data_IF_602282195396
#
_entry.id   IF_602282195396
#
_cell.length_a   1.000
_cell.length_b   1.000
_cell.length_c   1.000
_cell.angle_alpha   90.00
_cell.angle_beta   90.00
_cell.angle_gamma   90.00
#
_symmetry.space_group_name_H-M   'P 1'
#
loop_
_entity.id
_entity.type
_entity.pdbx_description
1 polymer ?
#
# COMPACT_ATOMS: atom_id res chain seq x y z
N UNK A 1 4.05 40.91 21.28
CA UNK A 1 4.46 39.06 21.85
C UNK A 1 3.38 38.56 20.74
N UNK A 2 4.73 37.20 20.90
CA UNK A 2 4.51 35.99 20.24
C UNK A 2 4.06 35.21 20.98
N UNK A 3 3.27 34.62 20.43
CA UNK A 3 2.09 33.16 21.15
C UNK A 3 2.75 32.01 20.81
N UNK A 4 3.17 31.26 21.70
CA UNK A 4 3.30 29.99 21.43
C UNK A 4 2.08 28.74 21.43
N UNK A 5 1.11 29.50 20.84
CA UNK A 5 0.28 28.61 20.38
C UNK A 5 0.42 27.86 19.28
N UNK A 6 -0.35 26.58 19.45
CA UNK A 6 -0.34 25.45 17.87
C UNK A 6 -1.31 26.38 16.76
N UNK A 7 -0.51 26.11 16.09
CA UNK A 7 -1.07 26.69 14.67
C UNK A 7 -1.52 25.86 13.51
N UNK A 8 -2.54 26.12 13.15
CA UNK A 8 -3.39 24.99 11.86
C UNK A 8 -2.89 25.58 10.55
N UNK A 9 -1.98 24.67 9.98
CA UNK A 9 -1.52 24.75 8.27
C UNK A 9 -2.53 24.53 7.47
N UNK A 10 -3.20 25.64 6.48
CA UNK A 10 -3.92 25.40 5.02
C UNK A 10 -3.17 25.71 4.20
N UNK A 11 -3.04 24.35 3.32
CA UNK A 11 -3.16 24.47 1.53
C UNK A 11 -3.52 24.87 0.78
N UNK A 12 -3.64 25.60 0.13
CA UNK A 12 -3.99 25.78 -1.43
C UNK A 12 -3.70 26.28 -2.44
N UNK A 13 -4.10 25.25 -3.89
CA UNK A 13 -3.01 25.52 -4.93
C UNK A 13 -3.67 26.77 -5.61
N UNK A 14 -3.01 27.90 -6.46
CA UNK A 14 -3.35 29.34 -7.30
C UNK A 14 -3.11 29.40 -8.16
N UNK A 15 -3.49 29.60 -9.11
CA UNK A 15 -3.04 29.74 -10.68
C UNK A 15 -2.02 31.04 -10.50
N UNK A 16 -0.71 30.78 -11.46
CA UNK A 16 -0.17 31.64 -11.05
C UNK A 16 -0.34 33.46 -11.80
N UNK A 17 -0.89 32.89 -12.74
CA UNK A 17 -1.83 34.64 -13.44
C UNK A 17 -2.65 34.99 -12.84
N UNK A 18 -3.22 34.48 -12.43
CA UNK A 18 -4.89 35.00 -12.03
C UNK A 18 -4.51 34.95 -10.49
N UNK A 19 -4.23 34.40 -9.47
CA UNK A 19 -4.09 34.09 -7.99
C UNK A 19 -5.68 33.19 -8.37
N UNK A 20 -6.46 32.73 -8.69
CA UNK A 20 -7.40 32.21 -8.90
C UNK A 20 -7.05 30.43 -8.25
N UNK A 21 -8.31 30.30 -7.16
CA UNK A 21 -8.41 28.70 -6.24
C UNK A 21 -8.25 28.00 -7.38
N UNK A 22 -7.36 26.91 -7.37
CA UNK A 22 -7.22 25.87 -8.25
C UNK A 22 -8.18 24.60 -7.43
N UNK A 23 -8.98 24.30 -8.33
CA UNK A 23 -9.95 22.70 -7.26
C UNK A 23 -8.77 21.14 -7.88
N UNK A 24 -9.41 20.64 -7.26
CA UNK A 24 -8.80 18.93 -7.93
C UNK A 24 -9.04 18.61 -9.30
N UNK A 25 -10.34 19.15 -9.30
CA UNK A 25 -10.60 18.62 -10.97
C UNK A 25 -10.03 19.71 -12.23
N UNK A 26 -9.07 20.89 -11.60
CA UNK A 26 -8.59 21.79 -12.60
C UNK A 26 -7.17 21.25 -13.19
N UNK A 27 -6.02 20.26 -11.76
CA UNK A 27 -5.32 19.49 -12.20
C UNK A 27 -4.94 18.31 -12.52
N UNK A 28 -4.54 18.34 -13.44
CA UNK A 28 -3.91 16.79 -14.25
C UNK A 28 -2.78 16.10 -13.97
N UNK A 29 -2.09 15.29 -13.91
CA UNK A 29 -0.73 14.80 -13.94
C UNK A 29 -0.34 14.46 -15.12
N UNK A 30 0.89 14.58 -15.51
CA UNK A 30 1.74 14.82 -16.86
C UNK A 30 2.73 14.01 -16.53
N UNK A 31 3.32 13.01 -18.01
CA UNK A 31 4.52 12.83 -17.76
C UNK A 31 4.37 12.73 -19.63
N UNK A 32 6.10 13.60 -19.47
CA UNK A 32 7.06 13.14 -21.19
C UNK A 32 7.51 12.29 -21.42
N UNK A 33 6.96 11.91 -22.45
CA UNK A 33 8.25 10.97 -23.33
C UNK A 33 8.57 10.81 -24.63
N UNK A 34 9.32 11.04 -24.54
CA UNK A 34 9.97 11.22 -26.39
C UNK A 34 9.83 12.46 -26.73
N UNK A 35 9.58 13.36 -26.49
CA UNK A 35 8.92 14.80 -27.18
C UNK A 35 7.38 14.92 -27.32
N UNK A 36 6.86 13.88 -26.58
CA UNK A 36 4.99 14.26 -26.16
C UNK A 36 4.63 14.11 -24.57
N UNK A 37 3.66 15.28 -24.24
CA UNK A 37 3.33 14.82 -23.12
C UNK A 37 2.19 13.84 -23.08
N UNK A 38 1.87 13.22 -22.10
CA UNK A 38 0.91 12.04 -22.14
C UNK A 38 0.03 12.96 -20.33
N UNK A 39 -1.22 13.34 -20.83
CA UNK A 39 -2.31 13.57 -19.71
C UNK A 39 -2.91 12.81 -18.91
N UNK A 40 -2.77 12.54 -18.04
CA UNK A 40 -3.72 11.61 -17.33
C UNK A 40 -4.42 12.33 -16.17
N UNK A 41 -5.87 12.17 -16.05
CA UNK A 41 -6.72 12.45 -15.01
C UNK A 41 -6.37 11.85 -13.46
N UNK A 42 -6.67 12.45 -12.63
CA UNK A 42 -6.97 11.90 -11.53
C UNK A 42 -6.97 10.63 -10.82
N UNK A 43 -8.03 9.92 -12.02
CA UNK A 43 -9.24 8.71 -11.39
C UNK A 43 -8.30 7.55 -12.57
N UNK A 44 -7.57 8.27 -14.24
CA UNK A 44 -6.89 7.09 -14.08
C UNK A 44 -5.50 7.01 -13.81
N UNK A 45 -4.83 7.75 -12.83
CA UNK A 45 -3.43 7.45 -12.09
C UNK A 45 -4.15 6.49 -10.95
N UNK A 46 -5.27 6.77 -10.43
CA UNK A 46 -5.69 5.37 -9.35
C UNK A 46 -6.27 4.23 -9.80
N UNK A 47 -6.04 4.45 -11.06
CA UNK A 47 -6.85 3.06 -11.58
C UNK A 47 -5.65 2.15 -12.29
N UNK A 48 -4.90 3.23 -12.56
CA UNK A 48 -3.43 2.47 -13.15
C UNK A 48 -2.76 1.91 -11.70
N UNK A 49 -2.76 2.61 -10.82
CA UNK A 49 -2.35 1.40 -9.19
C UNK A 49 -3.19 0.59 -8.79
N UNK A 50 -4.51 0.19 -9.03
CA UNK A 50 -5.57 -0.48 -8.64
C UNK A 50 -5.23 -1.52 -9.18
N UNK A 51 -4.53 -2.99 -8.09
CA UNK A 51 -4.39 -4.34 -8.19
C UNK A 51 -5.37 -5.42 -7.93
N UNK A 52 -6.08 -4.97 -7.13
CA UNK A 52 -6.85 -5.59 -6.19
C UNK A 52 -7.28 -4.97 -4.65
N UNK A 53 -8.05 -5.63 -3.82
CA UNK A 53 -8.62 -4.82 -2.63
C UNK A 53 -6.90 -4.94 -1.44
N UNK A 54 -7.23 -3.99 -0.90
CA UNK A 54 -6.31 -4.55 0.48
C UNK A 54 -6.40 -6.22 1.37
N UNK A 55 -5.31 -6.42 1.80
CA UNK A 55 -5.07 -7.55 2.02
C UNK A 55 -4.29 -8.56 1.98
N UNK A 56 -4.19 -9.74 2.42
CA UNK A 56 -3.14 -10.94 2.00
C UNK A 56 -4.20 -11.45 1.28
N UNK A 57 -3.08 -11.91 0.06
CA UNK A 57 -4.02 -12.94 -0.88
C UNK A 57 -2.92 -14.29 -0.54
N UNK A 58 -3.35 -15.55 -0.28
CA UNK A 58 -2.48 -16.54 -0.45
C UNK A 58 -1.94 -17.10 -2.12
N UNK A 59 -0.44 -17.10 -2.25
CA UNK A 59 -0.26 -17.60 -3.56
C UNK A 59 0.70 -19.35 -3.13
N UNK A 60 0.81 -19.48 -1.79
CA UNK A 60 0.97 -20.66 -1.74
C UNK A 60 1.76 -21.18 -0.67
N UNK A 61 2.78 -21.85 -0.50
CA UNK A 61 3.75 -22.20 0.57
C UNK A 61 5.13 -22.66 -0.27
N UNK A 62 6.21 -22.31 0.61
CA UNK A 62 7.46 -22.71 0.06
C UNK A 62 8.27 -22.80 1.29
N UNK A 63 8.95 -23.70 0.72
CA UNK A 63 10.39 -23.84 2.27
C UNK A 63 11.43 -22.81 2.78
N UNK A 64 11.18 -22.87 4.09
CA UNK A 64 12.24 -21.91 4.61
C UNK A 64 13.86 -21.83 3.94
N UNK A 65 14.36 -22.78 3.36
CA UNK A 65 15.27 -22.55 2.95
C UNK A 65 15.78 -21.95 1.78
N UNK A 66 14.67 -21.53 0.98
CA UNK A 66 14.45 -20.89 -0.24
C UNK A 66 14.60 -19.31 0.21
N UNK A 67 14.73 -18.97 1.44
CA UNK A 67 14.69 -17.37 2.07
C UNK A 67 16.23 -17.40 2.51
N UNK A 68 16.93 -16.63 1.94
CA UNK A 68 18.00 -16.06 2.28
C UNK A 68 18.38 -14.86 2.96
N UNK A 69 19.42 -14.88 3.61
CA UNK A 69 19.62 -13.26 4.61
C UNK A 69 19.77 -12.18 4.25
N UNK A 70 19.93 -12.56 2.22
CA UNK A 70 20.80 -11.33 1.05
C UNK A 70 19.29 -11.01 0.76
N UNK A 71 18.42 -11.48 0.95
CA UNK A 71 16.68 -11.08 -0.17
C UNK A 71 16.18 -9.84 0.87
N UNK A 72 17.09 -9.45 2.00
CA UNK A 72 16.18 -8.05 2.72
C UNK A 72 16.21 -7.24 2.17
N UNK A 73 15.00 -6.52 1.93
CA UNK A 73 14.64 -4.98 1.26
C UNK A 73 14.03 -4.30 2.18
N UNK A 74 13.39 -4.84 3.48
CA UNK A 74 12.33 -3.50 4.42
C UNK A 74 11.76 -5.25 5.45
N UNK A 75 12.28 -3.99 6.92
CA UNK A 75 11.67 -4.61 7.77
C UNK A 75 10.30 -5.66 7.61
N UNK A 76 9.99 -6.55 8.46
CA UNK A 76 8.87 -7.78 8.77
C UNK A 76 8.38 -6.70 9.21
N UNK A 77 6.86 -7.00 9.06
CA UNK A 77 5.79 -6.96 10.27
C UNK A 77 4.99 -8.28 10.56
N UNK A 78 5.01 -7.91 12.02
CA UNK A 78 4.27 -8.93 12.89
C UNK A 78 2.73 -8.74 12.52
N UNK A 79 1.88 -10.45 12.34
CA UNK A 79 0.84 -10.82 11.45
C UNK A 79 0.55 -11.74 12.80
N UNK A 80 -0.71 -10.95 13.12
CA UNK A 80 -1.69 -11.46 14.18
C UNK A 80 -3.49 -11.64 13.92
N UNK A 81 -3.59 -12.80 13.83
CA UNK A 81 -5.25 -13.25 13.88
C UNK A 81 -5.74 -12.13 14.40
N UNK A 82 -7.24 -11.10 13.70
CA UNK A 82 -8.44 -10.40 14.53
C UNK A 82 -9.37 -10.88 14.82
N UNK A 83 -9.94 -11.78 15.81
CA UNK A 83 -11.01 -13.13 16.22
C UNK A 83 -12.11 -12.23 16.62
N UNK A 84 -11.86 -10.41 16.41
CA UNK A 84 -13.13 -9.60 16.41
C UNK A 84 -14.08 -9.12 15.32
N UNK A 85 -12.80 -9.61 14.11
CA UNK A 85 -13.34 -9.10 13.03
C UNK A 85 -13.75 -10.32 12.40
N UNK A 86 -13.34 -11.60 11.98
CA UNK A 86 -13.77 -12.67 11.94
C UNK A 86 -13.61 -13.71 12.93
N UNK A 87 -14.53 -14.53 12.97
CA UNK A 87 -14.47 -15.59 14.24
C UNK A 87 -14.14 -16.80 13.54
N UNK A 88 -13.13 -17.69 14.18
CA UNK A 88 -12.48 -18.66 14.22
C UNK A 88 -10.91 -18.22 13.71
N UNK A 89 -10.58 -16.90 13.16
CA UNK A 89 -9.36 -16.92 12.49
C UNK A 89 -8.15 -17.36 13.26
N UNK A 90 -8.17 -16.87 14.68
CA UNK A 90 -7.15 -17.80 15.42
C UNK A 90 -6.73 -19.16 15.00
N UNK A 91 -7.81 -19.77 15.25
CA UNK A 91 -8.31 -21.12 15.20
C UNK A 91 -7.54 -21.93 14.27
N UNK A 92 -7.91 -21.04 12.97
CA UNK A 92 -7.21 -21.15 11.72
C UNK A 92 -5.65 -20.98 11.28
N UNK A 93 -5.28 -19.28 12.06
CA UNK A 93 -3.87 -19.30 12.06
C UNK A 93 -2.97 -19.75 12.68
N UNK A 94 -3.47 -19.99 14.03
CA UNK A 94 -2.30 -21.42 14.54
C UNK A 94 -2.65 -22.43 14.33
N UNK A 95 -3.43 -23.57 13.52
CA UNK A 95 -3.46 -24.36 12.89
C UNK A 95 -2.38 -24.36 11.86
N UNK A 96 -2.13 -23.07 10.36
CA UNK A 96 -1.92 -23.03 9.68
C UNK A 96 -0.15 -22.63 10.09
N UNK A 97 0.23 -21.72 11.20
CA UNK A 97 1.72 -21.95 11.93
C UNK A 97 1.83 -23.01 12.54
N UNK A 98 1.81 -24.07 13.07
CA UNK A 98 2.14 -25.31 13.61
C UNK A 98 2.37 -26.16 12.33
N UNK A 99 1.65 -26.22 11.39
CA UNK A 99 1.85 -26.62 9.89
C UNK A 99 2.88 -26.32 9.31
N UNK A 100 2.88 -24.87 9.15
CA UNK A 100 4.36 -24.49 8.52
C UNK A 100 5.60 -24.76 9.33
N UNK A 101 5.30 -24.59 10.68
CA UNK A 101 6.24 -24.89 11.46
C UNK A 101 6.90 -26.22 11.45
N UNK A 102 6.05 -27.22 11.51
CA UNK A 102 6.39 -28.68 11.17
C UNK A 102 7.16 -28.97 9.83
N UNK A 103 6.95 -28.45 8.89
CA UNK A 103 6.85 -28.98 7.72
C UNK A 103 8.45 -27.94 6.99
N UNK A 104 8.65 -26.52 7.68
CA UNK A 104 9.90 -25.83 7.93
C UNK A 104 9.57 -25.27 6.08
N UNK A 105 8.34 -24.48 6.29
CA UNK A 105 7.76 -23.85 5.00
C UNK A 105 7.32 -22.29 5.94
N UNK A 106 7.33 -21.58 4.88
CA UNK A 106 6.81 -20.52 4.75
C UNK A 106 5.52 -19.67 3.76
N UNK A 107 4.62 -19.28 4.16
CA UNK A 107 3.73 -19.15 3.58
C UNK A 107 3.63 -17.53 2.52
N UNK A 108 3.52 -17.72 1.23
CA UNK A 108 4.07 -16.90 0.61
C UNK A 108 2.44 -16.35 0.09
N UNK A 109 2.70 -14.78 0.28
CA UNK A 109 1.09 -14.08 0.13
C UNK A 109 1.53 -12.85 -0.97
N UNK A 110 0.69 -12.63 -1.33
CA UNK A 110 0.41 -11.05 -2.08
C UNK A 110 0.20 -10.05 -1.18
N UNK A 111 0.76 -9.26 -1.06
CA UNK A 111 0.35 -7.88 0.27
C UNK A 111 -0.26 -6.89 -0.78
N UNK A 112 -1.18 -6.04 0.01
CA UNK A 112 -1.56 -5.07 -0.55
C UNK A 112 -2.26 -4.60 0.61
N UNK A 113 -0.97 -2.86 1.01
CA UNK A 113 -1.51 -2.30 2.08
C UNK A 113 -2.80 -1.63 2.85
N UNK A 114 -2.94 -1.18 0.68
CA UNK A 114 -4.44 0.12 0.95
C UNK A 114 -4.68 -0.13 -0.72
N UNK A 115 -5.85 0.55 -0.99
CA UNK A 115 -6.02 0.64 -2.17
C UNK A 115 -5.06 1.03 -3.29
N UNK A 116 -5.29 1.18 -4.27
CA UNK A 116 -4.69 1.96 -5.31
C UNK A 116 -3.15 1.97 -4.95
N UNK A 117 -2.58 1.04 -4.48
CA UNK A 117 -0.80 0.72 -3.75
C UNK A 117 -0.87 -0.74 -4.90
N UNK A 118 0.62 -0.75 -5.54
CA UNK A 118 1.28 -2.09 -6.02
C UNK A 118 1.36 -3.38 -5.21
N UNK A 119 0.84 -4.17 -5.01
CA UNK A 119 0.87 -5.11 -4.31
C UNK A 119 2.49 -5.39 -4.46
N UNK A 120 2.91 -6.14 -2.97
CA UNK A 120 4.21 -6.70 -2.70
C UNK A 120 4.40 -8.38 -2.71
N UNK A 121 5.11 -8.63 -2.83
CA UNK A 121 5.74 -10.30 -2.75
C UNK A 121 6.52 -10.68 -1.13
#
# INVERSE_FOLDING_TARGET
MKTNLETKIVTKHYLPETAEILMPSDIQYGLDVSNRRILFDTDEIKAIKKFGDPGFELLGFKSLSCLQPHHYVKPGHFIYPDEKYVEGSSCLFNGLLKKCLEKQMFILCQFSARRNTPPRL
#
